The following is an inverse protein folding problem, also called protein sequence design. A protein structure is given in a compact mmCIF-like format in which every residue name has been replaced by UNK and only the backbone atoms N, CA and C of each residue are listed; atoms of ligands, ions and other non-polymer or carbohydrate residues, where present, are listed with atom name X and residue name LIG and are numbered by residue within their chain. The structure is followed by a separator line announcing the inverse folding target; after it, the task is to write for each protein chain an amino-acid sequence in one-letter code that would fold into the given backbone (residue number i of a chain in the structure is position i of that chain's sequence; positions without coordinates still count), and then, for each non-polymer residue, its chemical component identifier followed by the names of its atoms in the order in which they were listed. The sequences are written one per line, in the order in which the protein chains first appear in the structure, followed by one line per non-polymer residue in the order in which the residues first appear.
data_IF_060371190158
#
_entry.id   IF_060371190158
#
_cell.length_a   1.000
_cell.length_b   1.000
_cell.length_c   1.000
_cell.angle_alpha   90.00
_cell.angle_beta   90.00
_cell.angle_gamma   90.00
#
_symmetry.space_group_name_H-M   'P 1'
#
loop_
_entity.id
_entity.type
_entity.pdbx_description
1 polymer ?
#
# COMPACT_ATOMS: atom_id res chain seq x y z
N UNK A 1 10.88 -1.43 46.10
CA UNK A 1 11.62 -1.00 44.90
C UNK A 1 12.53 -1.93 44.47
N UNK A 2 12.94 -2.15 42.96
CA UNK A 2 12.28 -0.91 41.79
C UNK A 2 11.78 -2.88 40.53
N UNK A 3 10.68 -2.17 40.42
CA UNK A 3 10.10 -3.12 39.44
C UNK A 3 10.77 -2.50 38.11
N UNK A 4 11.54 -3.43 37.27
CA UNK A 4 12.12 -3.24 36.24
C UNK A 4 10.95 -3.74 35.21
N UNK A 5 10.22 -2.65 34.91
CA UNK A 5 9.22 -2.69 33.84
C UNK A 5 9.73 -3.07 32.40
N UNK A 6 9.47 -4.57 32.38
CA UNK A 6 9.27 -4.71 31.19
C UNK A 6 8.84 -3.91 29.73
N UNK A 7 9.67 -3.21 29.72
CA UNK A 7 8.97 -2.42 27.92
C UNK A 7 8.57 -3.62 27.03
N UNK A 8 7.04 -4.34 27.66
CA UNK A 8 6.77 -5.26 26.80
C UNK A 8 6.46 -4.91 25.03
N UNK A 9 7.37 -5.66 24.22
CA UNK A 9 7.43 -5.51 22.93
C UNK A 9 6.41 -4.78 22.38
N UNK A 10 6.45 -3.30 21.80
CA UNK A 10 5.16 -2.63 20.41
C UNK A 10 5.04 -3.44 19.53
N UNK A 11 6.10 -4.33 19.10
CA UNK A 11 6.27 -5.80 18.20
C UNK A 11 5.06 -6.70 18.09
N UNK A 12 3.92 -6.14 17.70
CA UNK A 12 3.14 -7.41 17.94
C UNK A 12 2.11 -7.03 16.84
N UNK A 13 2.43 -5.84 15.94
CA UNK A 13 1.69 -6.02 14.41
C UNK A 13 3.02 -5.91 13.42
N UNK A 14 2.73 -6.66 12.34
CA UNK A 14 3.75 -6.66 11.11
C UNK A 14 3.61 -4.72 10.68
N UNK A 15 4.85 -4.89 9.28
CA UNK A 15 4.18 -3.16 9.04
C UNK A 15 2.67 -3.17 8.23
N UNK A 16 2.24 -1.32 8.73
CA UNK A 16 1.12 -1.38 8.28
C UNK A 16 0.84 -0.86 6.52
N UNK A 17 2.15 -0.86 6.22
CA UNK A 17 2.36 -0.76 4.49
C UNK A 17 3.59 -1.08 4.45
N UNK A 18 3.92 -2.67 3.44
CA UNK A 18 4.54 -2.86 2.61
C UNK A 18 4.72 -2.35 0.66
N UNK A 19 5.71 -1.82 0.86
CA UNK A 19 6.30 -2.06 -0.96
C UNK A 19 7.61 -2.75 -1.26
N UNK A 20 7.04 -3.60 -2.41
CA UNK A 20 7.80 -4.86 -2.47
C UNK A 20 8.09 -4.55 -3.99
N UNK A 21 9.35 -4.37 -4.27
CA UNK A 21 10.20 -4.12 -5.78
C UNK A 21 9.20 -3.20 -7.12
N UNK A 22 8.64 -2.15 -6.38
CA UNK A 22 7.59 -1.58 -6.87
C UNK A 22 8.02 -0.62 -8.42
N UNK A 23 7.89 -1.18 -9.25
CA UNK A 23 8.73 -0.72 -10.27
C UNK A 23 7.25 0.28 -11.46
N UNK A 24 7.48 1.42 -11.84
CA UNK A 24 6.77 2.19 -12.21
C UNK A 24 7.40 3.21 -13.51
N UNK A 25 6.47 3.21 -15.07
CA UNK A 25 6.81 3.53 -15.67
C UNK A 25 6.00 4.45 -16.41
N UNK A 26 6.49 5.32 -17.62
CA UNK A 26 5.62 6.03 -18.32
C UNK A 26 6.43 5.94 -19.67
N UNK A 27 5.51 5.61 -20.84
CA UNK A 27 5.78 5.40 -21.80
C UNK A 27 5.36 6.78 -23.00
N UNK A 28 6.39 7.52 -23.94
CA UNK A 28 6.18 8.55 -24.56
C UNK A 28 6.46 7.99 -25.66
N UNK A 29 6.16 8.96 -26.95
CA UNK A 29 6.68 8.03 -28.33
C UNK A 29 8.09 8.29 -28.36
N UNK A 30 9.08 8.28 -27.75
CA UNK A 30 10.43 9.05 -27.91
C UNK A 30 11.36 7.83 -26.99
N UNK A 31 10.43 7.46 -25.67
CA UNK A 31 11.57 6.92 -25.25
C UNK A 31 10.24 6.37 -23.91
N UNK A 32 10.31 5.11 -23.24
CA UNK A 32 9.76 4.33 -21.86
C UNK A 32 11.10 5.37 -20.87
N UNK A 33 10.62 5.97 -19.93
CA UNK A 33 11.28 6.53 -18.55
C UNK A 33 10.56 5.50 -17.02
N UNK A 34 11.48 5.40 -16.70
CA UNK A 34 11.44 4.17 -15.56
C UNK A 34 11.63 5.14 -14.33
N UNK A 35 10.55 6.03 -14.16
CA UNK A 35 10.48 6.88 -12.94
C UNK A 35 10.74 5.66 -11.65
N UNK A 36 10.01 4.56 -11.40
CA UNK A 36 10.80 3.62 -10.47
C UNK A 36 11.39 2.52 -10.58
N UNK A 37 12.11 2.23 -10.06
CA UNK A 37 12.94 0.93 -10.14
C UNK A 37 13.22 -0.10 -9.82
N UNK A 38 12.22 -0.81 -9.15
CA UNK A 38 12.47 -2.02 -7.47
C UNK A 38 12.80 -1.36 -6.42
N UNK A 39 11.64 -0.18 -6.34
CA UNK A 39 11.67 0.48 -4.84
C UNK A 39 10.74 -0.75 -3.66
N UNK A 40 11.78 -1.14 -2.38
CA UNK A 40 11.34 -1.75 -1.82
C UNK A 40 11.37 -1.05 -0.13
N UNK A 41 10.46 -0.78 1.19
CA UNK A 41 10.16 -0.27 2.21
C UNK A 41 8.38 -0.46 2.61
N UNK A 42 9.45 -0.33 4.28
CA UNK A 42 8.20 -1.21 4.93
C UNK A 42 7.63 0.26 5.97
N UNK A 43 6.29 0.60 6.90
CA UNK A 43 5.73 1.55 7.04
C UNK A 43 5.80 0.71 8.16
N UNK A 44 5.81 0.92 9.85
CA UNK A 44 5.20 0.33 10.85
C UNK A 44 4.44 1.55 11.40
N UNK A 45 3.23 0.35 12.12
CA UNK A 45 2.03 1.58 12.54
C UNK A 45 3.16 2.78 13.62
N UNK A 46 3.00 4.27 13.32
CA UNK A 46 3.46 5.01 14.65
C UNK A 46 4.61 5.53 14.17
N UNK A 47 5.07 4.98 13.11
CA UNK A 47 6.63 5.33 12.44
C UNK A 47 6.31 6.38 10.92
N UNK A 48 7.47 7.56 11.20
CA UNK A 48 7.75 8.16 10.14
C UNK A 48 8.20 8.22 9.48
N UNK A 49 8.32 7.65 7.68
CA UNK A 49 9.03 7.46 6.56
C UNK A 49 9.12 7.98 5.55
N UNK A 50 10.67 8.68 5.74
CA UNK A 50 10.70 9.97 4.85
C UNK A 50 11.37 9.56 3.31
N UNK A 51 10.87 9.56 2.20
CA UNK A 51 11.67 9.31 1.15
C UNK A 51 12.74 10.76 0.61
N UNK A 52 13.57 10.92 0.33
CA UNK A 52 14.53 11.67 0.05
C UNK A 52 15.25 11.38 -1.51
N UNK A 53 15.63 12.83 -1.79
CA UNK A 53 16.62 12.29 -3.17
C UNK A 53 16.39 13.78 -4.04
N UNK A 54 17.28 13.85 -5.29
CA UNK A 54 17.29 15.05 -6.15
C UNK A 54 15.99 15.68 -6.69
N UNK A 55 15.68 16.64 -7.29
CA UNK A 55 14.23 16.17 -7.97
C UNK A 55 14.69 15.57 -9.41
N UNK A 56 13.38 14.78 -9.73
CA UNK A 56 12.89 13.97 -10.83
C UNK A 56 13.49 12.57 -10.63
N UNK A 57 14.41 12.35 -9.02
CA UNK A 57 14.74 10.92 -8.43
C UNK A 57 13.40 9.92 -8.28
N UNK A 58 12.17 10.08 -8.86
CA UNK A 58 10.97 9.26 -8.66
C UNK A 58 9.84 9.57 -7.76
N UNK A 59 10.34 10.32 -6.27
CA UNK A 59 9.73 10.89 -5.24
C UNK A 59 8.24 10.38 -5.02
N UNK A 60 7.75 11.53 -5.84
CA UNK A 60 6.60 11.66 -5.89
C UNK A 60 5.81 10.97 -7.16
N UNK A 61 6.45 10.13 -7.66
CA UNK A 61 6.04 8.60 -8.60
C UNK A 61 5.64 7.50 -7.65
N UNK A 62 6.60 7.66 -6.89
CA UNK A 62 6.84 6.41 -5.69
C UNK A 62 5.42 6.49 -4.93
N UNK A 63 5.49 7.68 -3.93
CA UNK A 63 4.07 8.15 -3.53
C UNK A 63 2.56 7.71 -3.95
N UNK A 64 2.84 8.51 -5.47
CA UNK A 64 1.25 8.06 -6.73
C UNK A 64 1.17 6.93 -6.54
N UNK A 65 2.00 6.02 -7.02
CA UNK A 65 1.61 4.76 -7.45
C UNK A 65 1.21 4.08 -6.23
N UNK A 66 1.84 4.36 -4.76
CA UNK A 66 1.35 4.09 -3.65
C UNK A 66 -0.36 4.26 -3.51
N UNK A 67 -0.68 5.29 -4.07
CA UNK A 67 -1.76 5.89 -3.70
C UNK A 67 -2.94 5.28 -4.87
N UNK A 68 -2.15 4.66 -5.90
CA UNK A 68 -3.19 4.12 -7.21
C UNK A 68 -3.44 5.70 -7.97
N UNK A 69 -2.57 6.36 -8.37
CA UNK A 69 -2.89 7.70 -9.18
C UNK A 69 -2.10 7.78 -10.19
N UNK A 70 -1.02 6.81 -10.05
CA UNK A 70 -0.73 6.79 -11.58
C UNK A 70 -1.48 6.47 -12.73
N UNK A 71 -1.92 7.45 -13.97
CA UNK A 71 -2.56 7.30 -15.10
C UNK A 71 -1.77 6.99 -16.37
N UNK A 72 -2.12 7.26 -17.35
CA UNK A 72 -1.98 6.99 -18.81
C UNK A 72 -0.83 8.65 -18.91
N UNK A 73 -0.15 8.70 -19.74
CA UNK A 73 0.95 7.32 -19.90
C UNK A 73 1.87 6.29 -19.41
N UNK A 74 1.48 6.80 -17.99
CA UNK A 74 1.90 6.03 -16.80
C UNK A 74 1.50 4.37 -16.17
N UNK A 75 2.62 3.49 -15.57
CA UNK A 75 1.76 2.49 -15.40
C UNK A 75 2.52 1.54 -14.24
N UNK A 76 2.12 1.04 -13.40
CA UNK A 76 2.94 0.21 -12.51
C UNK A 76 2.99 -0.93 -13.10
N UNK A 77 4.18 -1.37 -13.31
CA UNK A 77 5.02 -2.66 -14.40
C UNK A 77 4.78 -4.10 -13.31
N UNK A 78 4.84 -3.34 -12.06
CA UNK A 78 5.29 -4.69 -10.88
C UNK A 78 5.63 -4.44 -9.61
N UNK A 79 5.42 -5.39 -8.92
CA UNK A 79 5.42 -4.93 -7.21
C UNK A 79 4.52 -5.32 -6.51
N UNK A 80 4.06 -5.12 -5.10
CA UNK A 80 3.13 -5.36 -4.35
C UNK A 80 3.35 -4.66 -3.50
N UNK A 81 2.14 -4.38 -3.23
CA UNK A 81 1.86 -3.19 -2.12
C UNK A 81 0.42 -3.34 -1.01
N UNK A 82 0.80 -3.68 -0.08
CA UNK A 82 -0.19 -4.49 0.85
C UNK A 82 -0.15 -3.69 1.73
N UNK A 83 -1.55 -3.13 1.95
CA UNK A 83 -1.99 -2.42 3.00
C UNK A 83 -2.46 -3.29 4.65
N UNK A 84 -2.02 -3.04 5.72
CA UNK A 84 -2.37 -3.95 6.26
C UNK A 84 -3.34 -2.92 7.72
N UNK A 85 -4.21 -3.24 7.86
CA UNK A 85 -5.56 -2.45 8.18
C UNK A 85 -6.79 -3.17 8.89
N UNK A 86 -6.21 -3.73 10.17
CA UNK A 86 -8.13 -4.77 10.43
C UNK A 86 -9.41 -3.98 10.39
N UNK A 87 -9.57 -2.77 10.53
CA UNK A 87 -10.69 -2.29 10.41
C UNK A 87 -11.24 -1.98 8.38
N UNK A 88 -10.20 -1.49 8.06
CA UNK A 88 -10.12 -1.86 6.55
C UNK A 88 -10.58 -3.03 6.21
N UNK A 89 -9.55 -4.51 6.33
CA UNK A 89 -9.69 -5.85 6.23
C UNK A 89 -10.80 -6.15 5.97
N UNK A 90 -11.45 -5.55 7.44
CA UNK A 90 -13.34 -6.08 8.14
C UNK A 90 -14.39 -6.02 6.94
N UNK A 91 -14.08 -4.39 6.39
CA UNK A 91 -14.92 -3.44 5.53
C UNK A 91 -14.65 -3.79 4.37
N UNK A 92 -13.42 -4.14 3.93
CA UNK A 92 -13.49 -4.82 2.54
C UNK A 92 -14.02 -6.09 2.26
N UNK A 93 -14.00 -7.08 3.55
CA UNK A 93 -13.96 -8.76 3.41
C UNK A 93 -15.67 -8.30 2.91
N UNK A 94 -16.36 -7.18 3.91
CA UNK A 94 -17.99 -7.64 3.46
C UNK A 94 -17.99 -7.00 2.27
N UNK A 95 -17.58 -5.92 2.43
CA UNK A 95 -18.14 -4.86 0.63
C UNK A 95 -17.51 -5.61 -0.58
N UNK A 96 -16.81 -6.11 -0.60
CA UNK A 96 -16.20 -7.32 -1.70
C UNK A 96 -15.55 -8.55 -1.24
N UNK A 97 -17.07 -9.40 -0.72
CA UNK A 97 -16.51 -10.72 -0.56
C UNK A 97 -16.02 -12.07 -1.71
N UNK A 98 -16.94 -11.09 -3.18
CA UNK A 98 -16.60 -11.96 -4.46
C UNK A 98 -14.90 -11.77 -4.95
N UNK A 99 -14.05 -10.86 -4.26
CA UNK A 99 -12.83 -10.63 -4.05
C UNK A 99 -11.83 -10.79 -3.02
N UNK A 100 -12.41 -11.96 -2.10
CA UNK A 100 -11.92 -11.56 -0.92
C UNK A 100 -11.04 -13.07 -0.85
N UNK A 101 -9.76 -13.70 -0.31
CA UNK A 101 -8.99 -14.64 -0.37
C UNK A 101 -8.63 -15.16 0.56
N UNK A 102 -9.44 -16.34 1.46
CA UNK A 102 -8.37 -16.60 2.76
C UNK A 102 -7.65 -17.34 2.52
N UNK A 103 -6.15 -17.08 2.78
CA UNK A 103 -4.84 -17.67 2.76
C UNK A 103 -4.09 -18.11 4.17
N UNK A 104 -5.08 -18.34 4.98
CA UNK A 104 -4.87 -18.73 6.37
C UNK A 104 -3.77 -20.25 6.35
N UNK A 105 -2.71 -20.32 6.49
CA UNK A 105 -1.91 -21.38 6.23
C UNK A 105 -1.16 -21.45 5.27
N UNK A 106 -1.15 -20.68 4.59
CA UNK A 106 -0.40 -20.75 3.12
C UNK A 106 0.78 -19.81 3.60
N UNK A 107 1.51 -19.98 2.56
CA UNK A 107 3.16 -19.31 2.63
C UNK A 107 2.86 -17.65 2.03
N UNK A 108 3.65 -17.18 2.49
CA UNK A 108 3.33 -15.20 1.36
C UNK A 108 3.95 -15.79 0.07
N UNK A 109 4.28 -16.12 -0.12
CA UNK A 109 5.20 -16.01 -1.41
C UNK A 109 4.00 -16.64 -2.59
N UNK A 110 3.16 -17.95 -1.92
CA UNK A 110 1.95 -18.65 -2.46
C UNK A 110 0.58 -18.09 -2.36
N UNK A 111 0.43 -16.94 -1.94
CA UNK A 111 -0.83 -15.92 -1.73
C UNK A 111 -1.13 -15.70 -3.06
N UNK A 112 -0.24 -15.33 -4.18
CA UNK A 112 -0.58 -14.49 -5.27
C UNK A 112 -1.32 -16.13 -6.10
N UNK A 113 -0.27 -16.99 -5.91
CA UNK A 113 -0.42 -18.15 -6.96
C UNK A 113 -2.43 -19.07 -6.62
N UNK A 114 -2.96 -18.37 -5.60
CA UNK A 114 -4.00 -18.87 -5.14
C UNK A 114 -4.91 -17.75 -5.46
N UNK A 115 -5.05 -16.59 -5.82
CA UNK A 115 -5.24 -15.57 -6.37
C UNK A 115 -6.07 -15.56 -7.43
N UNK A 116 -7.13 -15.49 -7.95
CA UNK A 116 -7.55 -14.78 -9.31
C UNK A 116 -7.40 -13.47 -9.83
N UNK A 117 -6.57 -12.88 -10.73
CA UNK A 117 -6.01 -11.74 -11.04
C UNK A 117 -6.78 -10.33 -10.17
N UNK A 118 -7.95 -10.39 -10.33
CA UNK A 118 -8.81 -9.34 -9.79
C UNK A 118 -8.96 -9.21 -8.06
N UNK A 119 -8.20 -10.42 -7.49
CA UNK A 119 -8.65 -10.51 -6.07
C UNK A 119 -7.57 -9.89 -5.58
N UNK A 120 -7.90 -8.84 -4.10
CA UNK A 120 -7.50 -8.05 -3.78
C UNK A 120 -7.64 -7.91 -1.90
N UNK A 121 -8.45 -8.61 -1.28
CA UNK A 121 -8.23 -8.90 -0.01
C UNK A 121 -7.54 -9.96 0.05
N UNK A 122 -7.15 -9.96 1.05
CA UNK A 122 -6.19 -11.46 1.63
C UNK A 122 -6.79 -11.37 2.77
N UNK A 123 -6.98 -13.02 3.42
CA UNK A 123 -7.17 -13.22 4.90
C UNK A 123 -6.67 -14.12 5.54
N UNK A 124 -5.37 -13.55 6.61
CA UNK A 124 -4.39 -14.47 6.65
C UNK A 124 -4.90 -15.26 7.97
N UNK A 125 -5.58 -14.43 8.81
CA UNK A 125 -6.55 -15.00 10.45
C UNK A 125 -7.92 -14.78 10.63
N UNK A 126 -8.21 -15.54 11.30
CA UNK A 126 -10.05 -15.22 11.63
C UNK A 126 -9.99 -15.60 13.03
N UNK A 127 -10.99 -14.83 13.80
CA UNK A 127 -12.15 -15.06 14.49
C UNK A 127 -13.23 -14.97 14.72
N UNK A 128 -13.52 -16.55 14.39
CA UNK A 128 -14.91 -16.92 13.96
C UNK A 128 -15.17 -16.84 12.72
N UNK A 129 -16.39 -16.22 12.11
CA UNK A 129 -16.24 -15.51 10.60
C UNK A 129 -15.82 -13.97 10.55
N UNK A 130 -15.43 -13.71 11.67
CA UNK A 130 -14.63 -12.14 11.29
C UNK A 130 -13.08 -12.41 11.03
N UNK A 131 -12.62 -11.23 10.29
CA UNK A 131 -11.12 -11.63 9.47
C UNK A 131 -11.00 -10.80 10.53
N UNK A 132 -9.34 -11.31 11.13
CA UNK A 132 -8.51 -10.89 12.21
C UNK A 132 -7.29 -10.33 11.66
N UNK A 133 -6.92 -10.68 10.75
CA UNK A 133 -5.35 -10.36 9.97
C UNK A 133 -5.51 -10.67 8.53
N UNK A 134 -4.29 -9.81 8.32
CA UNK A 134 -4.83 -9.65 6.62
C UNK A 134 -3.97 -8.43 5.85
N UNK A 135 -3.74 -8.82 4.34
CA UNK A 135 -3.94 -7.37 3.77
C UNK A 135 -4.70 -7.24 3.19
N UNK A 136 -4.83 -5.59 2.64
CA UNK A 136 -5.73 -5.19 1.49
C UNK A 136 -4.41 -4.92 -0.06
N UNK A 137 -4.12 -5.67 -1.19
CA UNK A 137 -3.21 -5.09 -1.83
C UNK A 137 -3.68 -4.38 -2.66
N UNK A 138 -3.12 -3.20 -2.84
CA UNK A 138 -3.74 -1.79 -3.16
C UNK A 138 -2.95 -2.22 -4.93
N UNK A 139 -1.95 -2.51 -5.27
CA UNK A 139 -1.98 -2.85 -6.98
C UNK A 139 -2.99 -3.52 -7.57
N UNK A 140 -4.18 -4.56 -6.79
CA UNK A 140 -5.08 -5.23 -7.97
C UNK A 140 -6.17 -4.78 -7.31
N UNK A 141 -6.27 -3.21 -6.51
CA UNK A 141 -7.16 -2.97 -5.49
C UNK A 141 -7.83 -2.40 -7.01
N UNK A 142 -9.49 -2.76 -7.00
CA UNK A 142 -10.83 -2.00 -7.75
C UNK A 142 -10.16 -0.60 -7.72
N UNK A 143 -11.04 0.87 -9.02
CA UNK A 143 -11.06 1.52 -8.38
C UNK A 143 -11.79 2.04 -7.85
N UNK A 144 -13.41 1.72 -7.46
CA UNK A 144 -13.89 2.07 -6.09
C UNK A 144 -13.19 1.44 -5.31
N UNK A 145 -12.73 0.21 -4.53
CA UNK A 145 -11.78 0.23 -3.68
C UNK A 145 -11.05 1.32 -3.46
N UNK A 146 -10.08 1.32 -4.63
CA UNK A 146 -9.09 2.60 -4.13
C UNK A 146 -9.84 3.78 -3.38
N UNK A 147 -10.63 4.20 -3.82
CA UNK A 147 -11.26 5.39 -3.59
C UNK A 147 -11.95 5.27 -2.07
N UNK A 148 -12.79 4.07 -1.96
CA UNK A 148 -12.67 4.00 -0.21
C UNK A 148 -11.46 3.85 0.60
N UNK A 149 -10.35 3.50 0.19
CA UNK A 149 -9.16 3.43 1.16
C UNK A 149 -8.55 5.20 0.84
N UNK A 150 -8.61 5.72 0.00
CA UNK A 150 -8.41 6.56 0.04
C UNK A 150 -9.05 7.90 0.61
N UNK A 151 -8.57 8.36 1.50
CA UNK A 151 -9.96 9.62 1.74
C UNK A 151 -10.78 9.19 3.13
N UNK A 152 -10.08 7.58 3.63
CA UNK A 152 -10.88 7.27 5.17
C UNK A 152 -9.31 6.68 5.74
N UNK A 153 -8.29 5.98 4.94
CA UNK A 153 -7.45 5.38 5.62
C UNK A 153 -6.05 6.70 5.50
N UNK A 154 -6.03 6.30 4.14
CA UNK A 154 -4.76 7.18 3.63
C UNK A 154 -5.08 7.82 2.69
N UNK A 155 -4.84 9.60 3.04
CA UNK A 155 -4.12 10.56 2.75
C UNK A 155 -3.11 10.81 2.28
N UNK A 156 -2.99 11.73 0.81
CA UNK A 156 -1.78 12.30 0.65
C UNK A 156 -1.69 13.93 0.46
N UNK A 157 -0.79 15.08 0.61
CA UNK A 157 -0.97 15.81 0.71
C UNK A 157 -0.19 16.30 -0.40
N UNK A 158 -0.48 16.91 -1.25
CA UNK A 158 0.49 17.66 -2.26
C UNK A 158 0.23 19.39 -2.41
N UNK A 159 2.30 19.46 -2.03
CA UNK A 159 2.22 20.70 -1.88
C UNK A 159 3.30 21.36 -3.02
N UNK A 160 2.66 22.35 -4.04
CA UNK A 160 3.06 22.74 -5.14
C UNK A 160 3.91 24.16 -4.49
N UNK A 161 5.37 24.08 -4.27
CA UNK A 161 6.29 24.95 -3.79
C UNK A 161 5.98 25.97 -4.88
N UNK A 162 5.50 26.24 -6.12
CA UNK A 162 5.75 26.83 -6.64
C UNK A 162 4.32 28.04 -7.11
N UNK A 163 3.17 27.74 -6.18
CA UNK A 163 2.10 28.11 -5.95
C UNK A 163 2.59 29.15 -4.77
N UNK A 164 3.04 30.35 -5.49
CA UNK A 164 3.27 31.92 -4.56
C UNK A 164 1.72 32.15 -4.56
N UNK A 165 1.24 32.00 -3.41
CA UNK A 165 0.05 32.66 -3.08
C UNK A 165 0.49 34.39 -2.96
N UNK A 166 0.25 35.04 -4.09
CA UNK A 166 0.77 36.59 -3.88
C UNK A 166 -0.60 37.35 -3.71
N UNK A 167 -0.15 37.62 -2.20
CA UNK A 167 -1.56 38.22 -1.45
C UNK A 167 -1.02 39.76 -2.09
N UNK A 168 -2.36 39.66 -3.01
CA UNK A 168 -2.62 42.15 -3.14
C UNK A 168 -2.86 42.50 -2.09
#
# INVERSE_FOLDING_TARGET
MSSRMLHRDRRRGGPILSVENLRTAFFTDKETIRAVDGASFEVHEGETVGIVGESGSGKSVTARSIMGLIESPGEVLDGRIRFRDRGTLERFADSFSGKTVDVAGIDDDEHAATAGDDDFVFVEEWSGDDPSGGYVDVTRASPSALRKLRGNRITMIFQDPLSSLNPV
#
